data_IF_382947172448
#
_entry.id   IF_382947172448
#
_cell.length_a   1.000
_cell.length_b   1.000
_cell.length_c   1.000
_cell.angle_alpha   90.00
_cell.angle_beta   90.00
_cell.angle_gamma   90.00
#
_symmetry.space_group_name_H-M   'P 1'
#
loop_
_entity.id
_entity.type
_entity.pdbx_description
1 polymer ?
#
# COMPACT_ATOMS: atom_id res chain seq x y z
N UNK A 1 10.50 -11.50 24.13
CA UNK A 1 12.31 -11.66 24.92
C UNK A 1 12.45 -12.54 26.26
N UNK A 2 13.36 -12.66 27.08
CA UNK A 2 13.92 -13.13 28.07
C UNK A 2 12.77 -13.09 29.34
N UNK A 3 11.72 -11.80 29.55
CA UNK A 3 11.03 -11.82 30.14
C UNK A 3 9.69 -12.29 30.13
N UNK A 4 9.25 -13.19 29.19
CA UNK A 4 7.90 -13.41 28.66
C UNK A 4 6.70 -12.68 28.37
N UNK A 5 7.35 -11.66 27.76
CA UNK A 5 6.61 -11.03 26.77
C UNK A 5 6.12 -11.10 25.25
N UNK A 6 5.12 -10.97 24.93
CA UNK A 6 5.07 -11.04 23.35
C UNK A 6 5.95 -9.83 22.54
N UNK A 7 6.27 -10.76 21.78
CA UNK A 7 7.11 -9.75 20.50
C UNK A 7 5.73 -9.44 19.82
N UNK A 8 5.78 -7.87 19.81
CA UNK A 8 5.16 -6.77 19.28
C UNK A 8 5.49 -6.58 18.11
N UNK A 9 4.66 -6.80 16.37
CA UNK A 9 5.11 -6.07 15.51
C UNK A 9 6.01 -7.11 14.84
N UNK A 10 6.17 -7.07 13.33
CA UNK A 10 7.08 -7.71 12.46
C UNK A 10 7.86 -7.54 11.61
N UNK A 11 8.48 -8.62 11.21
CA UNK A 11 10.29 -8.05 10.50
C UNK A 11 9.48 -7.93 8.65
N UNK A 12 10.09 -6.80 8.15
CA UNK A 12 10.50 -6.41 6.47
C UNK A 12 10.18 -8.03 5.95
N UNK A 13 9.61 -7.73 5.18
CA UNK A 13 9.86 -9.02 4.10
C UNK A 13 10.96 -8.88 2.81
N UNK A 14 11.22 -7.72 3.16
CA UNK A 14 11.87 -7.47 1.83
C UNK A 14 13.76 -7.81 2.28
N UNK A 15 14.11 -8.75 1.80
CA UNK A 15 15.30 -9.44 2.00
C UNK A 15 16.43 -8.47 2.36
N UNK A 16 16.38 -7.19 1.89
CA UNK A 16 17.56 -6.47 2.06
C UNK A 16 17.76 -5.60 3.29
N UNK A 17 16.32 -5.64 3.88
CA UNK A 17 16.07 -4.87 4.80
C UNK A 17 16.33 -5.78 5.96
N UNK A 18 15.07 -6.46 6.36
CA UNK A 18 14.63 -7.31 7.26
C UNK A 18 14.35 -6.81 9.04
N UNK A 19 14.30 -5.15 9.08
CA UNK A 19 14.01 -4.56 9.98
C UNK A 19 12.32 -4.85 10.77
N UNK A 20 12.71 -5.26 11.92
CA UNK A 20 11.52 -5.45 12.90
C UNK A 20 10.95 -4.06 13.17
N UNK A 21 9.58 -4.14 13.09
CA UNK A 21 9.07 -2.86 13.17
C UNK A 21 7.61 -3.37 13.84
N UNK A 22 7.28 -2.12 14.53
CA UNK A 22 6.20 -2.64 15.44
C UNK A 22 5.03 -2.22 14.91
N UNK A 23 5.05 -1.38 13.68
CA UNK A 23 3.82 -1.21 13.01
C UNK A 23 3.70 -1.74 11.28
N UNK A 24 4.08 -3.02 11.75
CA UNK A 24 3.61 -3.92 10.17
C UNK A 24 2.91 -3.31 9.32
N UNK A 25 2.94 -3.19 8.16
CA UNK A 25 2.31 -3.17 6.60
C UNK A 25 1.97 -3.80 5.88
N UNK A 26 0.92 -4.63 5.86
CA UNK A 26 0.39 -5.37 4.57
C UNK A 26 0.05 -4.78 3.45
N UNK A 27 1.10 -5.55 2.61
CA UNK A 27 0.56 -4.75 1.35
C UNK A 27 -0.62 -5.78 0.78
N UNK A 28 -1.56 -5.03 0.06
CA UNK A 28 -2.96 -5.36 -0.92
C UNK A 28 -2.66 -6.20 -1.94
N UNK A 29 -1.33 -6.15 -2.19
CA UNK A 29 -1.17 -6.79 -3.83
C UNK A 29 -0.31 -8.38 -3.55
N UNK A 30 0.80 -8.33 -3.00
CA UNK A 30 1.38 -9.55 -2.45
C UNK A 30 0.88 -10.17 -0.99
N UNK A 31 0.11 -9.43 -0.04
CA UNK A 31 -0.14 -9.96 1.41
C UNK A 31 1.05 -9.95 2.58
N UNK A 32 2.03 -10.09 1.81
CA UNK A 32 3.40 -9.83 2.54
C UNK A 32 3.62 -8.75 4.09
N UNK A 33 4.49 -8.80 4.48
CA UNK A 33 4.27 -7.50 6.06
C UNK A 33 5.77 -6.91 5.31
N UNK A 34 5.62 -5.45 5.37
CA UNK A 34 6.36 -4.31 5.82
C UNK A 34 6.82 -3.07 6.59
N UNK A 35 7.68 -3.27 6.66
CA UNK A 35 8.24 -2.15 7.38
C UNK A 35 7.82 -0.85 7.27
N UNK A 36 7.79 0.85 7.66
CA UNK A 36 7.25 2.05 7.03
C UNK A 36 8.29 2.41 5.63
N UNK A 37 9.18 2.03 5.74
CA UNK A 37 10.23 2.34 4.63
C UNK A 37 9.65 1.78 3.57
N UNK A 38 9.62 0.30 3.47
CA UNK A 38 8.96 -0.85 2.30
C UNK A 38 7.20 -0.66 2.41
N UNK A 39 6.31 -0.17 2.87
CA UNK A 39 5.21 0.04 2.87
C UNK A 39 4.59 0.54 1.46
N UNK A 40 4.96 1.04 0.92
CA UNK A 40 4.59 1.05 -0.52
C UNK A 40 4.74 0.11 -1.78
N UNK A 41 4.33 -0.91 -2.86
CA UNK A 41 4.71 -1.38 -3.11
C UNK A 41 5.61 -1.47 -4.36
N UNK A 42 6.13 -0.06 -4.34
CA UNK A 42 6.89 0.55 -5.85
C UNK A 42 8.54 0.68 -4.50
N UNK A 43 8.13 0.32 -3.19
CA UNK A 43 9.05 0.19 -1.99
C UNK A 43 10.03 -1.35 -2.49
N UNK A 44 9.36 -1.97 -2.06
CA UNK A 44 9.54 -3.62 -1.47
C UNK A 44 9.96 -4.19 -2.95
N UNK A 45 9.71 -4.15 -4.27
CA UNK A 45 10.21 -4.40 -5.02
C UNK A 45 8.65 -5.84 -5.43
N UNK A 46 7.20 -5.32 -5.33
CA UNK A 46 6.60 -6.14 -5.58
C UNK A 46 6.31 -7.28 -6.53
N UNK A 47 6.07 -8.57 -6.36
CA UNK A 47 5.83 -9.26 -7.49
C UNK A 47 4.79 -9.04 -8.40
N UNK A 48 3.47 -8.58 -7.18
CA UNK A 48 2.14 -8.37 -8.14
C UNK A 48 1.89 -7.34 -8.86
N UNK A 49 3.10 -6.71 -8.81
CA UNK A 49 2.60 -4.86 -9.34
C UNK A 49 2.23 -5.67 -10.73
N UNK A 50 2.44 -5.78 -11.56
CA UNK A 50 1.98 -6.00 -12.66
C UNK A 50 0.62 -6.34 -13.30
N UNK A 51 -0.25 -6.90 -11.91
CA UNK A 51 -1.60 -6.47 -12.47
C UNK A 51 -2.09 -4.82 -12.22
N UNK A 52 -2.40 -4.52 -13.33
CA UNK A 52 -3.45 -3.44 -13.92
C UNK A 52 -2.97 -2.27 -13.18
N UNK A 53 -2.22 -1.14 -14.09
CA UNK A 53 -2.66 -0.13 -14.07
C UNK A 53 -3.89 0.65 -14.25
N UNK A 54 -4.60 0.56 -13.25
CA UNK A 54 -6.37 0.81 -13.20
C UNK A 54 -6.78 1.44 -11.81
N UNK A 55 -6.91 3.03 -11.87
CA UNK A 55 -7.59 3.75 -10.95
C UNK A 55 -7.53 2.94 -9.55
N UNK A 56 -7.37 2.93 -8.79
CA UNK A 56 -7.40 2.62 -7.22
C UNK A 56 -8.28 3.71 -6.85
N UNK A 57 -9.21 4.73 -7.04
CA UNK A 57 -10.70 4.83 -6.65
C UNK A 57 -11.01 4.28 -6.15
N UNK A 58 -11.97 4.19 -4.80
CA UNK A 58 -12.54 3.25 -4.53
C UNK A 58 -14.09 3.59 -4.74
N UNK A 59 -14.86 2.76 -5.25
CA UNK A 59 -16.28 2.98 -5.81
C UNK A 59 -16.82 3.59 -4.80
N UNK A 60 -17.70 4.58 -4.66
CA UNK A 60 -18.87 5.41 -4.51
C UNK A 60 -20.08 4.07 -3.44
N UNK A 61 -19.79 4.17 -2.10
CA UNK A 61 -20.79 2.90 -1.48
C UNK A 61 -22.00 3.34 -1.80
N UNK A 62 -22.61 4.35 -2.37
CA UNK A 62 -23.81 4.62 -2.98
C UNK A 62 -24.36 4.04 -3.99
N UNK A 63 -23.21 4.35 -4.99
CA UNK A 63 -24.34 4.20 -6.57
C UNK A 63 -22.83 2.87 -7.34
N UNK A 64 -21.56 2.66 -5.99
CA UNK A 64 -20.63 1.73 -7.42
C UNK A 64 -19.92 2.26 -8.05
N UNK A 65 -19.92 3.72 -8.59
CA UNK A 65 -19.53 3.97 -9.83
C UNK A 65 -18.31 5.22 -9.30
N UNK A 66 -16.97 4.91 -9.95
CA UNK A 66 -15.58 4.97 -9.42
C UNK A 66 -15.44 6.52 -10.64
N UNK A 67 -15.94 7.73 -9.89
CA UNK A 67 -15.63 8.60 -10.55
C UNK A 67 -14.43 9.21 -11.43
N UNK A 68 -14.46 8.87 -12.56
CA UNK A 68 -13.39 9.64 -13.37
C UNK A 68 -12.99 11.38 -13.03
N UNK A 69 -11.55 11.65 -13.13
CA UNK A 69 -11.23 12.81 -12.80
C UNK A 69 -10.99 13.53 -14.56
N UNK A 70 -11.83 14.10 -14.67
CA UNK A 70 -11.42 14.83 -16.06
C UNK A 70 -10.97 16.12 -16.01
N UNK A 71 -9.68 16.00 -16.14
CA UNK A 71 -9.00 17.13 -15.73
C UNK A 71 -9.04 18.18 -16.80
N UNK A 72 -10.70 18.52 -17.14
CA UNK A 72 -10.98 19.71 -18.05
C UNK A 72 -12.53 20.25 -17.06
N UNK A 73 -11.63 21.36 -16.36
CA UNK A 73 -12.54 22.42 -15.67
C UNK A 73 -11.65 23.58 -15.68
N UNK A 74 -10.80 23.98 -16.39
CA UNK A 74 -9.60 25.40 -16.49
C UNK A 74 -9.53 25.55 -18.07
N UNK A 75 -10.97 25.97 -18.33
CA UNK A 75 -11.10 27.14 -19.29
C UNK A 75 -11.85 28.59 -18.84
N UNK A 76 -10.58 28.88 -18.30
CA UNK A 76 -11.41 30.49 -18.15
C UNK A 76 -11.60 31.00 -19.54
N UNK A 77 -13.02 31.22 -20.06
CA UNK A 77 -13.73 31.85 -21.16
C UNK A 77 -13.33 33.77 -20.25
N UNK A 78 -12.71 34.04 -20.82
CA UNK A 78 -12.99 35.51 -20.79
C UNK A 78 -12.31 36.65 -20.25
#
# INVERSE_FOLDING_TARGET
DAEGYEIVGARCFLETCQVHDFLPFTCALCRHQFCQKHAEASSHDCQQVTCSKGILAAPCPVCGVTVKWDDADSTEEE
#
